data_IF_252963026921
#
_entry.id   IF_252963026921
#
_cell.length_a   1.000
_cell.length_b   1.000
_cell.length_c   1.000
_cell.angle_alpha   90.00
_cell.angle_beta   90.00
_cell.angle_gamma   90.00
#
_symmetry.space_group_name_H-M   'P 1'
#
loop_
_entity.id
_entity.type
_entity.pdbx_description
1 polymer ?
#
# COMPACT_ATOMS: atom_id res chain seq x y z
N UNK A 1 14.01 0.58 -31.60
CA UNK A 1 14.33 -0.97 -31.27
C UNK A 1 13.39 -2.19 -31.42
N UNK A 2 12.56 -1.87 -30.92
CA UNK A 2 10.99 -2.56 -30.02
C UNK A 2 10.75 -3.54 -32.04
N UNK A 3 10.81 -2.44 -32.40
CA UNK A 3 9.94 -2.86 -34.02
C UNK A 3 10.95 -3.69 -34.49
N UNK A 4 12.37 -3.18 -34.67
CA UNK A 4 13.05 -3.89 -35.61
C UNK A 4 13.35 -5.57 -35.10
N UNK A 5 13.08 -5.51 -33.87
CA UNK A 5 13.21 -7.29 -32.99
C UNK A 5 11.56 -7.80 -33.39
N UNK A 6 10.79 -7.04 -33.11
CA UNK A 6 9.18 -7.91 -33.76
C UNK A 6 9.65 -8.21 -35.21
N UNK A 7 9.71 -7.71 -36.02
CA UNK A 7 9.97 -8.00 -37.71
C UNK A 7 10.95 -8.94 -37.69
N UNK A 8 12.19 -9.30 -36.75
CA UNK A 8 13.54 -10.22 -37.04
C UNK A 8 12.25 -11.15 -36.10
N UNK A 9 11.68 -11.48 -35.24
CA UNK A 9 10.90 -12.82 -34.65
C UNK A 9 9.77 -13.17 -35.52
N UNK A 10 8.90 -12.32 -36.47
CA UNK A 10 8.07 -12.58 -37.64
C UNK A 10 8.62 -12.78 -37.98
N UNK A 11 9.67 -13.03 -38.93
CA UNK A 11 10.62 -13.40 -40.22
C UNK A 11 10.71 -14.61 -39.24
N UNK A 12 11.61 -15.04 -38.44
CA UNK A 12 12.52 -16.27 -37.78
C UNK A 12 11.09 -17.10 -37.77
N UNK A 13 9.24 -17.19 -37.25
CA UNK A 13 8.70 -17.56 -36.99
C UNK A 13 8.29 -17.97 -38.19
N UNK A 14 8.22 -17.22 -39.21
CA UNK A 14 7.42 -17.39 -40.86
C UNK A 14 8.15 -18.31 -41.15
N UNK A 15 9.52 -18.62 -41.67
CA UNK A 15 11.37 -19.68 -41.60
C UNK A 15 10.88 -21.08 -41.12
N UNK A 16 10.80 -20.77 -39.60
CA UNK A 16 10.23 -21.89 -38.75
C UNK A 16 9.04 -22.68 -39.14
N UNK A 17 7.90 -22.15 -39.03
CA UNK A 17 6.56 -22.94 -39.57
C UNK A 17 6.41 -23.13 -40.92
N UNK A 18 7.60 -22.39 -42.36
CA UNK A 18 7.76 -22.87 -43.07
C UNK A 18 8.39 -24.10 -43.37
N UNK A 19 9.88 -24.46 -42.77
CA UNK A 19 10.64 -25.26 -42.77
C UNK A 19 10.02 -26.37 -42.27
N UNK A 20 9.06 -26.27 -40.69
CA UNK A 20 8.27 -27.43 -40.51
C UNK A 20 7.00 -28.30 -41.39
N UNK A 21 6.43 -27.48 -42.15
CA UNK A 21 5.52 -28.03 -43.14
C UNK A 21 5.80 -28.52 -44.11
N UNK A 22 7.50 -28.17 -44.80
CA UNK A 22 8.34 -28.73 -45.48
C UNK A 22 9.15 -30.24 -44.87
N UNK A 23 9.67 -30.27 -43.39
CA UNK A 23 9.96 -31.38 -42.92
C UNK A 23 8.54 -32.01 -42.73
N UNK A 24 7.51 -32.15 -41.94
CA UNK A 24 6.19 -32.55 -41.97
C UNK A 24 6.00 -33.74 -42.76
N UNK A 25 5.78 -32.39 -44.47
CA UNK A 25 5.39 -33.12 -45.60
C UNK A 25 6.38 -34.76 -45.85
N UNK A 26 7.39 -34.54 -45.98
CA UNK A 26 8.73 -35.07 -45.92
C UNK A 26 8.60 -36.76 -45.48
N UNK A 27 8.91 -36.23 -44.19
CA UNK A 27 8.31 -37.08 -43.34
C UNK A 27 6.98 -38.22 -43.24
N UNK A 28 6.42 -37.16 -43.16
CA UNK A 28 4.90 -38.21 -43.61
C UNK A 28 4.70 -39.25 -44.70
N UNK A 29 5.32 -38.76 -45.70
CA UNK A 29 5.86 -39.51 -47.15
C UNK A 29 6.77 -40.65 -46.85
N UNK A 30 7.91 -40.44 -46.05
CA UNK A 30 8.36 -41.31 -45.26
C UNK A 30 7.79 -42.61 -44.70
N UNK A 31 7.50 -42.66 -43.93
CA UNK A 31 6.41 -42.79 -42.48
C UNK A 31 5.36 -43.77 -43.19
N UNK A 32 4.86 -42.99 -44.39
CA UNK A 32 3.78 -44.07 -45.05
C UNK A 32 4.59 -45.10 -46.11
N UNK A 33 5.55 -44.51 -46.67
CA UNK A 33 6.24 -45.86 -47.73
C UNK A 33 6.67 -46.61 -46.31
N UNK A 34 7.70 -46.23 -44.99
CA UNK A 34 7.79 -47.21 -44.11
C UNK A 34 6.76 -47.73 -43.24
N UNK A 35 5.51 -47.37 -43.15
CA UNK A 35 4.47 -48.44 -42.57
C UNK A 35 4.12 -49.70 -43.91
N UNK A 36 3.91 -49.23 -45.38
CA UNK A 36 4.01 -49.89 -46.54
C UNK A 36 5.11 -51.22 -46.67
N UNK A 37 5.84 -50.63 -46.40
CA UNK A 37 7.30 -51.50 -46.54
C UNK A 37 7.35 -52.29 -45.31
N UNK A 38 7.10 -52.14 -44.29
CA UNK A 38 6.92 -53.00 -43.05
C UNK A 38 5.69 -54.07 -42.75
N UNK A 39 4.50 -53.58 -43.37
CA UNK A 39 3.19 -53.98 -43.22
C UNK A 39 3.14 -54.91 -44.53
N UNK A 40 3.66 -54.82 -45.52
CA UNK A 40 2.68 -55.20 -46.96
C UNK A 40 4.40 -55.83 -47.72
N UNK A 41 4.59 -54.88 -48.24
CA UNK A 41 6.09 -55.30 -48.78
C UNK A 41 7.48 -56.48 -48.53
N UNK A 42 7.64 -56.49 -47.19
CA UNK A 42 8.77 -56.78 -46.44
C UNK A 42 8.00 -58.58 -46.33
N UNK A 43 6.82 -58.52 -45.19
CA UNK A 43 6.10 -59.91 -45.33
C UNK A 43 6.05 -60.65 -46.53
N UNK A 44 5.79 -60.05 -47.72
CA UNK A 44 5.29 -60.58 -48.94
C UNK A 44 6.69 -61.24 -49.62
N UNK A 45 7.56 -60.28 -49.58
CA UNK A 45 8.61 -60.37 -50.08
C UNK A 45 9.44 -61.66 -49.37
N UNK A 46 9.40 -61.26 -47.74
CA UNK A 46 10.07 -62.63 -47.34
C UNK A 46 9.24 -64.20 -47.21
N UNK A 47 8.16 -63.90 -47.44
CA UNK A 47 7.18 -65.29 -47.69
C UNK A 47 7.67 -65.78 -49.60
N UNK A 48 8.19 -64.76 -50.16
CA UNK A 48 8.43 -65.36 -51.56
C UNK A 48 9.79 -66.07 -51.75
N UNK A 49 10.51 -65.49 -50.68
CA UNK A 49 11.89 -65.99 -50.53
C UNK A 49 12.02 -67.29 -49.84
N UNK A 50 11.20 -67.22 -48.58
CA UNK A 50 10.99 -68.72 -47.86
C UNK A 50 10.53 -69.74 -48.79
N UNK A 51 9.49 -69.75 -49.37
CA UNK A 51 8.99 -70.50 -50.37
C UNK A 51 9.93 -70.63 -51.31
N UNK A 52 10.57 -69.92 -52.03
CA UNK A 52 11.42 -70.06 -52.94
C UNK A 52 12.80 -70.95 -52.30
N UNK A 53 13.10 -71.23 -51.05
CA UNK A 53 13.97 -72.02 -50.42
C UNK A 53 13.57 -73.00 -50.08
N UNK A 54 11.98 -72.82 -49.70
CA UNK A 54 11.75 -74.86 -49.55
C UNK A 54 11.50 -75.87 -50.89
N UNK A 55 11.18 -74.57 -51.96
CA UNK A 55 10.82 -75.50 -53.08
C UNK A 55 12.98 -75.93 -53.49
N UNK A 56 13.80 -75.52 -53.00
CA UNK A 56 14.84 -76.20 -53.89
C UNK A 56 15.23 -77.84 -53.20
N UNK A 57 15.62 -78.23 -54.23
CA UNK A 57 16.02 -80.04 -53.97
C UNK A 57 16.96 -79.81 -52.55
N UNK A 58 16.90 -81.40 -51.70
CA UNK A 58 17.47 -81.55 -50.69
C UNK A 58 19.13 -81.20 -51.39
N UNK A 59 19.93 -80.52 -51.01
CA UNK A 59 21.47 -80.54 -51.28
C UNK A 59 21.74 -79.19 -52.51
N UNK A 60 20.74 -78.19 -52.58
CA UNK A 60 21.16 -77.38 -53.51
C UNK A 60 20.95 -75.96 -52.82
N UNK A 61 21.88 -74.90 -53.10
CA UNK A 61 22.07 -74.09 -52.45
C UNK A 61 21.29 -72.67 -53.64
N UNK A 62 21.05 -71.82 -52.86
CA UNK A 62 19.96 -70.62 -54.10
C UNK A 62 21.02 -69.90 -54.85
N UNK A 63 20.98 -69.35 -55.70
CA UNK A 63 21.54 -68.75 -57.00
C UNK A 63 21.94 -67.34 -56.18
N UNK A 64 22.97 -67.02 -56.93
CA UNK A 64 23.43 -65.28 -57.04
C UNK A 64 22.59 -64.09 -56.58
N UNK A 65 21.51 -64.58 -57.78
CA UNK A 65 20.66 -63.23 -57.76
C UNK A 65 19.62 -63.52 -56.29
N UNK A 66 19.35 -64.52 -55.31
CA UNK A 66 18.85 -64.57 -54.34
C UNK A 66 19.22 -63.78 -53.24
N UNK A 67 21.08 -64.16 -52.93
CA UNK A 67 21.82 -63.03 -52.32
C UNK A 67 21.56 -61.58 -52.58
N UNK A 68 21.98 -61.33 -53.67
CA UNK A 68 21.71 -59.75 -54.12
C UNK A 68 20.85 -59.19 -53.48
N UNK A 69 19.34 -60.05 -54.11
CA UNK A 69 18.15 -59.10 -54.04
C UNK A 69 17.71 -59.35 -52.00
N UNK A 70 18.48 -60.38 -51.22
CA UNK A 70 18.38 -60.74 -50.18
C UNK A 70 19.16 -59.33 -49.13
N UNK A 71 20.17 -58.86 -49.87
CA UNK A 71 20.88 -57.96 -49.45
C UNK A 71 20.54 -56.66 -49.84
N UNK A 72 19.83 -56.42 -50.74
CA UNK A 72 19.06 -55.11 -50.87
C UNK A 72 17.92 -54.98 -50.43
N UNK A 73 17.06 -55.87 -50.27
CA UNK A 73 16.21 -55.88 -48.98
C UNK A 73 16.57 -55.59 -47.58
N UNK A 74 17.55 -56.10 -47.10
CA UNK A 74 18.16 -55.89 -45.41
C UNK A 74 18.57 -54.39 -45.43
N UNK A 75 19.10 -53.95 -46.94
CA UNK A 75 19.73 -52.53 -46.86
C UNK A 75 18.49 -51.30 -46.51
N UNK A 76 17.65 -51.30 -47.84
CA UNK A 76 16.31 -50.70 -47.74
C UNK A 76 15.07 -51.44 -46.22
N UNK A 77 15.35 -52.33 -45.61
CA UNK A 77 14.97 -52.56 -44.18
C UNK A 77 15.52 -51.62 -42.84
N UNK A 78 16.96 -51.62 -43.43
CA UNK A 78 17.82 -51.00 -42.35
C UNK A 78 17.73 -49.39 -42.47
N UNK A 79 17.39 -49.06 -43.86
CA UNK A 79 17.27 -47.68 -44.39
C UNK A 79 15.96 -47.20 -43.33
N UNK A 80 15.22 -47.90 -44.04
CA UNK A 80 13.69 -47.53 -43.42
C UNK A 80 13.33 -47.35 -41.95
N UNK A 81 14.00 -48.54 -41.28
CA UNK A 81 13.97 -48.48 -39.42
C UNK A 81 14.91 -47.46 -38.58
N UNK A 82 16.21 -46.72 -39.35
CA UNK A 82 17.22 -45.61 -39.55
C UNK A 82 16.13 -44.12 -39.02
N UNK A 83 15.05 -44.67 -40.44
CA UNK A 83 14.44 -42.94 -40.60
C UNK A 83 13.25 -42.92 -39.98
N UNK A 84 12.76 -44.29 -39.50
CA UNK A 84 11.64 -44.09 -38.38
C UNK A 84 12.09 -43.58 -36.93
N UNK A 85 13.53 -44.20 -36.90
CA UNK A 85 13.66 -44.18 -35.54
C UNK A 85 14.21 -42.38 -35.07
N UNK A 86 14.88 -41.72 -36.63
CA UNK A 86 15.67 -40.29 -36.18
C UNK A 86 14.02 -39.61 -36.45
N UNK A 87 13.37 -40.09 -36.92
CA UNK A 87 12.19 -39.57 -36.76
C UNK A 87 11.26 -38.93 -34.93
N UNK A 88 11.07 -40.19 -34.52
CA UNK A 88 10.76 -40.17 -33.57
C UNK A 88 11.40 -39.65 -32.24
N UNK A 89 12.33 -39.27 -32.75
CA UNK A 89 14.00 -38.39 -31.57
C UNK A 89 13.26 -36.99 -31.92
N UNK A 90 12.86 -36.13 -32.90
CA UNK A 90 12.86 -34.98 -33.13
C UNK A 90 11.88 -34.13 -32.98
N UNK A 91 12.25 -33.48 -31.66
CA UNK A 91 11.42 -32.29 -31.37
C UNK A 91 11.45 -31.17 -32.43
N UNK A 92 10.47 -30.54 -33.06
CA UNK A 92 10.10 -29.51 -33.88
C UNK A 92 10.70 -28.52 -33.56
N UNK A 93 11.54 -27.39 -33.77
CA UNK A 93 12.41 -26.35 -33.65
C UNK A 93 11.37 -25.26 -33.37
N UNK A 94 9.69 -25.29 -34.68
CA UNK A 94 8.50 -24.74 -34.36
C UNK A 94 8.13 -25.07 -32.92
N UNK A 95 7.86 -26.01 -32.72
CA UNK A 95 7.02 -25.92 -31.00
C UNK A 95 8.26 -25.44 -29.93
N UNK A 96 9.60 -26.02 -30.18
CA UNK A 96 9.98 -25.11 -29.13
C UNK A 96 10.21 -23.85 -28.99
N UNK A 97 10.32 -22.58 -30.55
CA UNK A 97 10.07 -21.77 -30.69
C UNK A 97 8.52 -20.59 -29.93
N UNK A 98 7.65 -21.38 -30.69
CA UNK A 98 6.24 -21.07 -29.57
C UNK A 98 5.80 -21.52 -28.16
N UNK A 99 7.06 -22.38 -27.91
CA UNK A 99 7.33 -22.31 -26.30
C UNK A 99 7.68 -21.28 -25.91
N UNK A 100 9.10 -20.81 -26.64
CA UNK A 100 10.16 -20.02 -25.94
C UNK A 100 8.98 -18.35 -25.99
N UNK A 101 8.12 -18.05 -27.35
CA UNK A 101 7.63 -16.91 -27.52
C UNK A 101 6.62 -16.85 -26.39
N UNK A 102 5.89 -17.93 -26.10
CA UNK A 102 4.51 -18.20 -24.96
C UNK A 102 4.94 -17.75 -23.33
N UNK A 103 6.59 -18.56 -23.04
CA UNK A 103 6.98 -17.92 -21.83
C UNK A 103 7.30 -16.79 -21.82
N UNK A 104 8.19 -15.84 -23.16
CA UNK A 104 8.66 -14.97 -22.68
C UNK A 104 7.55 -13.41 -22.63
N UNK A 105 6.30 -14.05 -23.26
CA UNK A 105 5.38 -13.31 -23.32
C UNK A 105 3.89 -13.15 -21.55
N UNK A 106 4.34 -14.28 -21.14
CA UNK A 106 3.88 -14.71 -20.19
C UNK A 106 4.85 -14.01 -19.27
N UNK A 107 5.73 -13.92 -19.58
CA UNK A 107 6.96 -13.00 -17.80
C UNK A 107 6.63 -11.78 -18.22
N UNK A 108 6.88 -11.17 -19.39
CA UNK A 108 6.79 -9.41 -19.75
C UNK A 108 5.01 -8.96 -19.48
N UNK A 109 4.07 -10.03 -19.49
CA UNK A 109 2.95 -9.83 -18.91
C UNK A 109 2.91 -9.87 -17.29
N UNK A 110 3.48 -10.77 -16.79
CA UNK A 110 3.97 -10.50 -15.22
C UNK A 110 4.87 -9.39 -14.93
N UNK A 111 5.72 -9.03 -15.19
CA UNK A 111 6.76 -8.04 -15.44
C UNK A 111 6.07 -6.98 -15.27
N UNK A 112 5.00 -6.30 -16.37
CA UNK A 112 4.14 -4.96 -16.39
C UNK A 112 3.29 -4.68 -15.48
N UNK A 113 2.56 -6.35 -14.87
CA UNK A 113 1.44 -6.17 -13.93
C UNK A 113 1.96 -5.33 -12.55
N UNK A 114 3.50 -6.18 -12.61
CA UNK A 114 4.09 -5.64 -11.75
C UNK A 114 4.50 -4.50 -11.28
N UNK A 115 5.12 -3.63 -12.50
CA UNK A 115 5.18 -2.41 -12.83
C UNK A 115 4.26 -1.37 -12.61
N UNK A 116 2.90 -1.96 -12.96
CA UNK A 116 1.87 -0.88 -12.69
C UNK A 116 1.54 -1.17 -11.46
N UNK A 117 1.64 -2.12 -10.54
CA UNK A 117 0.79 -2.17 -9.06
C UNK A 117 2.00 -1.41 -8.51
N UNK A 118 3.54 -1.35 -8.90
CA UNK A 118 4.46 -0.41 -8.00
C UNK A 118 4.22 1.33 -8.47
N UNK A 119 3.83 1.49 -9.90
CA UNK A 119 3.45 3.18 -10.08
C UNK A 119 2.41 3.67 -9.40
N UNK A 120 1.48 2.75 -9.58
CA UNK A 120 0.18 2.66 -8.08
C UNK A 120 0.16 3.37 -7.07
N UNK A 121 1.09 2.16 -6.22
CA UNK A 121 1.49 2.51 -4.81
C UNK A 121 2.21 3.66 -4.57
N UNK A 122 3.19 3.61 -5.58
CA UNK A 122 4.59 5.05 -5.40
C UNK A 122 3.79 6.29 -5.57
N UNK A 123 2.59 6.38 -6.24
CA UNK A 123 2.04 7.56 -6.73
C UNK A 123 0.60 7.73 -5.48
N UNK A 124 0.64 6.70 -4.70
CA UNK A 124 -0.91 7.09 -3.66
C UNK A 124 0.63 7.05 -2.23
N UNK A 125 1.30 6.98 -2.42
CA UNK A 125 2.73 7.40 -1.54
C UNK A 125 2.94 8.61 -1.55
N UNK A 126 3.46 9.06 -2.80
CA UNK A 126 3.86 10.81 -2.90
C UNK A 126 2.85 11.66 -2.80
N UNK A 127 1.66 11.06 -3.04
CA UNK A 127 0.54 12.36 -3.07
C UNK A 127 -0.10 12.57 -1.38
N UNK A 128 0.01 11.50 -0.63
CA UNK A 128 0.19 11.77 1.28
C UNK A 128 1.49 12.40 1.17
N UNK A 129 2.32 12.28 1.18
CA UNK A 129 3.63 12.94 1.38
C UNK A 129 3.59 14.07 0.68
N UNK A 130 2.60 14.66 -0.35
CA UNK A 130 2.72 15.76 -0.28
C UNK A 130 2.05 16.81 0.21
N UNK A 131 0.97 16.44 0.31
CA UNK A 131 -0.57 16.80 1.56
C UNK A 131 0.29 16.85 2.98
N UNK A 132 0.73 15.67 3.41
CA UNK A 132 1.87 15.93 4.43
C UNK A 132 2.26 17.55 4.87
N UNK A 133 3.67 17.53 3.83
CA UNK A 133 4.40 18.50 3.72
C UNK A 133 3.83 19.96 3.26
N UNK A 134 2.85 20.02 2.68
CA UNK A 134 2.17 21.34 2.24
C UNK A 134 1.27 21.40 3.79
N UNK A 135 0.00 20.63 4.35
CA UNK A 135 0.34 20.90 5.88
C UNK A 135 0.88 21.24 6.90
N UNK A 136 1.96 20.63 6.72
CA UNK A 136 3.05 21.05 8.05
C UNK A 136 3.44 22.57 7.24
N UNK A 137 3.83 22.95 6.43
CA UNK A 137 4.50 24.24 5.88
C UNK A 137 3.09 25.20 5.92
N UNK A 138 2.05 24.84 5.79
CA UNK A 138 0.68 25.63 6.15
C UNK A 138 0.61 25.89 7.79
N UNK A 139 1.08 24.77 8.85
CA UNK A 139 1.01 24.97 10.08
C UNK A 139 1.70 25.56 10.78
N UNK A 140 3.57 25.47 10.10
CA UNK A 140 4.61 26.35 10.64
C UNK A 140 4.37 28.11 9.99
N UNK A 141 3.61 28.00 9.00
CA UNK A 141 3.04 29.52 8.48
C UNK A 141 2.46 30.38 9.82
N UNK A 142 1.21 29.43 9.93
CA UNK A 142 0.47 29.95 11.17
C UNK A 142 0.84 30.24 12.50
N UNK A 143 1.69 29.07 12.60
CA UNK A 143 1.98 29.24 14.17
C UNK A 143 3.37 30.97 14.26
N UNK A 144 4.39 30.61 12.95
CA UNK A 144 5.02 32.33 13.15
C UNK A 144 4.16 33.37 12.88
N UNK A 145 3.46 33.69 11.93
CA UNK A 145 2.34 34.31 12.26
C UNK A 145 1.71 34.67 13.22
N UNK A 146 1.00 33.52 14.16
CA UNK A 146 0.39 33.78 15.44
C UNK A 146 1.34 33.97 16.63
N UNK A 147 2.53 34.10 16.37
CA UNK A 147 3.56 34.21 17.25
C UNK A 147 4.12 35.17 16.91
N UNK A 148 4.19 35.80 16.00
CA UNK A 148 4.77 37.31 15.75
C UNK A 148 3.47 38.10 15.92
N UNK A 149 1.88 37.81 15.82
CA UNK A 149 0.68 39.11 16.26
C UNK A 149 0.87 38.97 17.65
N UNK A 150 1.35 37.59 18.77
CA UNK A 150 1.15 37.55 19.88
C UNK A 150 2.28 38.66 20.81
N UNK A 151 3.27 38.55 19.89
CA UNK A 151 4.54 39.63 20.41
C UNK A 151 4.15 40.74 19.99
N UNK A 152 3.41 40.77 19.09
CA UNK A 152 3.41 42.10 18.78
C UNK A 152 1.92 43.26 19.74
N UNK A 153 1.05 42.38 20.48
CA UNK A 153 0.30 43.20 21.60
C UNK A 153 1.23 43.56 22.17
N UNK A 154 0.35 44.76 22.39
CA UNK A 154 1.09 46.08 23.47
C UNK A 154 0.43 45.53 24.48
N UNK A 155 1.15 46.16 26.46
CA UNK A 155 0.96 45.47 27.16
C UNK A 155 0.03 46.56 27.50
N UNK A 156 -1.28 45.97 28.73
CA UNK A 156 -2.18 47.01 29.32
C UNK A 156 -3.07 47.33 27.91
N UNK A 157 -3.50 46.28 26.31
CA UNK A 157 -4.06 46.87 25.24
C UNK A 157 -5.29 46.46 25.36
N UNK A 158 -5.30 44.99 25.68
CA UNK A 158 -6.71 43.94 26.21
C UNK A 158 -6.55 43.55 27.10
N UNK A 159 -7.93 43.01 27.18
CA UNK A 159 -8.54 42.39 28.43
C UNK A 159 -8.39 40.79 28.36
N UNK A 160 -8.15 40.15 29.32
CA UNK A 160 -7.76 38.42 29.18
C UNK A 160 -8.39 37.81 28.32
N UNK A 161 -9.77 38.55 28.07
CA UNK A 161 -10.46 37.52 27.12
C UNK A 161 -10.73 37.93 25.55
N UNK A 162 -10.12 39.52 25.61
CA UNK A 162 -10.45 39.53 24.19
C UNK A 162 -8.77 39.04 23.54
N UNK A 163 -7.68 39.18 24.43
CA UNK A 163 -6.45 38.26 24.14
C UNK A 163 -6.43 36.90 24.23
N UNK A 164 -7.23 36.24 24.76
CA UNK A 164 -7.75 35.00 24.77
C UNK A 164 -8.24 34.42 23.42
N UNK A 165 -9.59 35.29 23.21
CA UNK A 165 -9.99 35.21 21.65
C UNK A 165 -9.26 35.16 20.75
N UNK A 166 -8.13 36.33 20.60
CA UNK A 166 -7.33 36.27 19.11
C UNK A 166 -6.19 35.21 19.49
N UNK A 167 -5.26 34.45 20.96
CA UNK A 167 -4.73 33.61 20.67
C UNK A 167 -5.20 32.20 20.17
N UNK A 168 -7.28 31.86 20.54
CA UNK A 168 -7.39 30.93 19.70
C UNK A 168 -7.94 30.79 18.29
N UNK A 169 -7.41 32.22 17.48
CA UNK A 169 -7.30 31.86 15.90
C UNK A 169 -6.74 31.22 15.28
N UNK A 170 -5.48 31.55 15.79
CA UNK A 170 -4.08 30.35 14.69
C UNK A 170 -4.35 28.91 15.37
N UNK A 171 -4.96 28.58 16.87
CA UNK A 171 -5.03 27.30 16.75
C UNK A 171 -6.10 26.44 16.20
N UNK A 172 -7.46 27.13 16.04
CA UNK A 172 -8.40 27.35 14.87
C UNK A 172 -7.70 26.45 13.68
N UNK A 173 -7.46 27.76 13.44
CA UNK A 173 -6.21 27.79 12.05
C UNK A 173 -5.86 26.00 11.75
N UNK A 174 -4.84 26.00 12.55
CA UNK A 174 -3.83 24.55 13.09
C UNK A 174 -5.01 23.55 12.94
N UNK A 175 -5.61 23.75 13.31
CA UNK A 175 -6.69 22.09 13.50
C UNK A 175 -7.60 22.67 12.23
N UNK A 176 -8.05 23.49 11.42
CA UNK A 176 -8.46 23.48 10.63
C UNK A 176 -8.14 22.44 9.31
N UNK A 177 -6.99 22.80 9.16
CA UNK A 177 -5.77 22.39 8.49
C UNK A 177 -5.65 21.06 8.18
N UNK A 178 -5.64 20.58 9.54
CA UNK A 178 -5.90 18.57 9.60
C UNK A 178 -7.75 18.36 9.40
N UNK A 179 -8.25 19.13 9.06
CA UNK A 179 -9.88 18.83 9.09
C UNK A 179 -10.04 19.07 7.48
N UNK A 180 -10.10 19.90 6.83
CA UNK A 180 -9.99 19.93 5.70
C UNK A 180 -9.29 18.81 4.74
N UNK A 181 -8.12 18.39 5.36
CA UNK A 181 -7.66 17.42 4.66
C UNK A 181 -7.06 16.19 4.78
N UNK A 182 -8.41 15.66 5.87
CA UNK A 182 -8.28 14.54 6.48
C UNK A 182 -8.79 13.00 5.45
N UNK A 183 -9.18 13.51 4.70
CA UNK A 183 -9.75 12.36 3.83
C UNK A 183 -7.89 11.98 2.57
N UNK A 184 -7.46 13.02 2.86
CA UNK A 184 -5.39 12.66 1.60
C UNK A 184 -4.75 12.33 2.87
N UNK A 185 -5.14 13.37 4.29
CA UNK A 185 -3.85 12.71 4.74
C UNK A 185 -3.92 11.18 5.74
N UNK A 186 -5.25 11.57 5.92
CA UNK A 186 -5.63 9.82 7.41
C UNK A 186 -6.53 8.90 6.30
N UNK A 187 -7.03 9.16 5.23
CA UNK A 187 -7.65 8.36 4.43
C UNK A 187 -9.13 8.19 5.12
N UNK A 188 -9.66 8.97 5.77
CA UNK A 188 -11.22 9.02 6.05
C UNK A 188 -11.58 8.92 4.80
N UNK A 189 -13.00 8.36 4.89
CA UNK A 189 -14.06 7.60 3.98
C UNK A 189 -15.19 8.96 4.43
N UNK A 190 -16.13 8.87 2.99
CA UNK A 190 -17.04 10.32 3.07
C UNK A 190 -18.28 9.88 4.50
N UNK A 191 -18.19 8.70 4.64
CA UNK A 191 -19.28 8.05 5.82
C UNK A 191 -18.91 8.18 6.85
N UNK A 192 -17.14 8.06 6.98
CA UNK A 192 -16.98 7.81 8.32
C UNK A 192 -17.05 9.10 9.13
N UNK A 193 -17.32 9.10 10.40
CA UNK A 193 -17.62 9.89 11.63
C UNK A 193 -16.31 10.11 12.05
N UNK A 194 -15.68 11.85 12.02
CA UNK A 194 -14.44 11.87 12.63
C UNK A 194 -14.73 12.78 13.34
N UNK A 195 -13.30 13.20 14.40
CA UNK A 195 -13.95 14.29 15.33
C UNK A 195 -12.14 14.21 15.70
N UNK A 196 -11.40 15.45 15.58
CA UNK A 196 -10.46 16.52 16.04
C UNK A 196 -10.25 17.19 17.15
N UNK A 197 -9.99 17.28 17.91
CA UNK A 197 -10.03 17.77 19.04
C UNK A 197 -8.55 18.59 19.98
N UNK A 198 -8.50 19.59 20.17
CA UNK A 198 -6.99 19.85 21.17
C UNK A 198 -7.99 20.75 22.93
N UNK A 199 -7.20 19.62 23.58
CA UNK A 199 -7.44 19.35 24.81
C UNK A 199 -6.11 20.18 25.57
N UNK A 200 -6.28 21.20 26.61
CA UNK A 200 -5.56 22.07 27.08
C UNK A 200 -5.44 21.98 28.45
N UNK A 201 -4.62 21.51 29.28
CA UNK A 201 -4.17 21.13 30.77
C UNK A 201 -4.47 22.15 31.65
N UNK A 202 -5.71 22.35 32.31
CA UNK A 202 -5.74 23.34 33.88
C UNK A 202 -4.84 22.80 34.98
N UNK A 203 -3.93 23.73 35.61
CA UNK A 203 -3.10 23.47 36.86
C UNK A 203 -3.70 23.73 37.57
N UNK A 204 -5.06 24.29 37.87
CA UNK A 204 -5.51 24.68 38.97
C UNK A 204 -6.72 23.46 39.05
N UNK A 205 -7.82 23.07 38.51
CA UNK A 205 -8.20 21.70 38.64
C UNK A 205 -8.25 20.55 38.15
N UNK A 206 -6.98 20.39 38.08
CA UNK A 206 -6.22 19.18 37.87
C UNK A 206 -6.87 18.48 36.39
N UNK A 207 -7.57 19.20 35.53
CA UNK A 207 -8.08 18.68 34.31
C UNK A 207 -7.64 18.79 33.15
N UNK A 208 -7.97 18.07 32.01
CA UNK A 208 -7.97 18.94 30.33
C UNK A 208 -9.28 19.24 30.04
N UNK A 209 -9.48 20.13 29.36
CA UNK A 209 -10.25 20.53 29.12
C UNK A 209 -10.50 21.04 27.51
N UNK A 210 -11.59 20.90 26.92
CA UNK A 210 -11.35 21.43 25.49
C UNK A 210 -11.46 22.59 25.06
N UNK A 211 -10.04 22.82 23.99
CA UNK A 211 -9.90 24.42 23.68
C UNK A 211 -10.50 24.26 22.44
N UNK A 212 -10.51 23.47 21.19
CA UNK A 212 -11.03 23.58 20.51
C UNK A 212 -11.54 21.92 19.72
N UNK A 213 -12.67 22.13 18.62
CA UNK A 213 -12.75 20.80 18.27
C UNK A 213 -13.75 21.00 17.05
N UNK A 214 -13.02 20.28 15.65
CA UNK A 214 -13.97 20.17 14.42
C UNK A 214 -14.30 18.70 14.24
N UNK A 215 -15.73 18.26 14.16
CA UNK A 215 -16.41 17.13 14.12
C UNK A 215 -17.40 17.10 13.47
N UNK A 216 -17.75 15.84 12.89
CA UNK A 216 -18.78 15.55 11.95
C UNK A 216 -20.28 16.03 12.53
N UNK A 217 -20.62 16.48 11.94
CA UNK A 217 -22.11 16.99 12.34
C UNK A 217 -23.49 16.41 12.89
N UNK A 218 -23.01 14.89 12.10
CA UNK A 218 -24.04 13.69 12.91
C UNK A 218 -23.35 12.91 14.41
N UNK A 219 -22.55 13.85 14.83
CA UNK A 219 -22.02 13.31 16.33
C UNK A 219 -22.37 13.90 17.12
N UNK A 220 -23.04 13.63 18.43
CA UNK A 220 -23.06 14.43 19.41
C UNK A 220 -21.95 15.23 20.09
N UNK A 221 -22.27 16.51 20.10
CA UNK A 221 -21.54 17.47 21.20
C UNK A 221 -21.33 17.06 22.22
N UNK A 222 -20.48 16.33 22.89
CA UNK A 222 -19.87 16.03 24.25
C UNK A 222 -18.72 16.95 24.51
N UNK A 223 -18.70 18.09 25.45
CA UNK A 223 -17.38 18.66 25.56
C UNK A 223 -17.08 18.15 26.93
N UNK A 224 -16.85 17.11 26.97
CA UNK A 224 -16.05 16.29 28.19
C UNK A 224 -14.69 16.63 28.77
N UNK A 225 -14.51 16.54 29.83
CA UNK A 225 -13.56 16.76 30.41
C UNK A 225 -12.57 15.84 30.81
N UNK A 226 -11.47 15.41 30.89
CA UNK A 226 -10.74 14.28 31.42
C UNK A 226 -9.63 14.78 32.95
N UNK A 227 -9.56 13.73 33.41
CA UNK A 227 -8.74 13.88 34.29
C UNK A 227 -7.07 13.15 33.58
N UNK A 228 -5.81 13.63 34.56
CA UNK A 228 -4.93 12.58 34.10
C UNK A 228 -5.13 11.27 34.49
N UNK A 229 -4.55 10.58 33.30
CA UNK A 229 -4.64 8.50 33.62
C UNK A 229 -6.15 7.94 33.25
N UNK A 230 -6.99 9.10 32.84
CA UNK A 230 -8.15 8.91 32.49
C UNK A 230 -8.79 8.83 31.32
N UNK A 231 -8.93 7.73 29.93
CA UNK A 231 -9.32 7.83 29.32
C UNK A 231 -7.86 7.42 28.06
N UNK A 232 -8.11 7.40 26.89
CA UNK A 232 -6.60 7.52 25.80
C UNK A 232 -6.16 8.98 25.88
N UNK A 233 -6.67 10.08 26.28
CA UNK A 233 -6.64 11.81 26.46
C UNK A 233 -5.75 11.79 27.54
N UNK A 234 -6.55 11.46 28.64
CA UNK A 234 -5.63 11.14 30.10
C UNK A 234 -4.48 10.53 30.02
N UNK A 235 -4.38 8.75 29.94
CA UNK A 235 -3.24 8.47 29.39
C UNK A 235 -1.97 8.99 28.51
N UNK A 236 -2.36 9.57 27.62
CA UNK A 236 -1.47 10.05 26.74
C UNK A 236 -0.40 11.49 27.70
N UNK A 237 -1.64 12.17 28.11
CA UNK A 237 -0.96 12.91 29.15
C UNK A 237 -0.29 12.66 29.94
N UNK A 238 -0.79 11.86 31.03
CA UNK A 238 0.28 11.01 31.97
C UNK A 238 1.58 10.66 31.66
N UNK A 239 1.30 9.64 30.43
CA UNK A 239 2.45 8.71 29.74
C UNK A 239 3.62 9.91 29.02
N UNK A 240 3.04 11.14 28.80
CA UNK A 240 3.97 11.67 28.21
C UNK A 240 4.08 10.85 26.48
N UNK A 241 3.68 9.93 26.54
CA UNK A 241 3.63 9.39 24.95
C UNK A 241 2.15 9.20 24.04
N UNK A 242 2.35 9.03 22.52
CA UNK A 242 1.59 8.93 21.89
C UNK A 242 0.70 7.77 21.70
N UNK A 243 -0.65 7.80 22.41
CA UNK A 243 -1.52 7.11 22.67
C UNK A 243 -2.11 6.04 21.01
N UNK A 244 -2.09 5.17 20.19
CA UNK A 244 -2.95 4.59 18.90
C UNK A 244 -3.27 3.78 19.45
N UNK A 245 -4.88 3.26 18.55
CA UNK A 245 -4.97 2.07 18.61
C UNK A 245 -6.29 2.48 17.68
N UNK A 246 -6.10 1.24 16.82
CA UNK A 246 -6.94 0.68 15.90
C UNK A 246 -8.07 0.38 16.19
N UNK A 247 -8.77 -0.20 17.45
CA UNK A 247 -10.03 -0.39 18.10
C UNK A 247 -9.50 -0.30 19.67
N UNK A 248 -10.39 0.38 20.43
CA UNK A 248 -10.66 0.33 21.28
C UNK A 248 -11.56 -0.35 22.15
N UNK A 249 -12.07 -0.96 21.56
CA UNK A 249 -12.89 -2.16 22.02
C UNK A 249 -12.08 -3.42 22.39
N UNK A 250 -11.15 -3.94 21.68
CA UNK A 250 -10.37 -4.82 21.80
C UNK A 250 -8.78 -4.25 22.93
N UNK A 251 -8.97 -2.65 23.29
CA UNK A 251 -7.65 -2.52 24.49
C UNK A 251 -8.12 -2.64 25.48
N UNK A 252 -6.84 -3.65 26.33
CA UNK A 252 -7.44 -3.72 27.59
C UNK A 252 -6.78 -2.49 29.02
N UNK A 253 -6.02 -1.79 28.32
CA UNK A 253 -5.48 -0.44 28.98
C UNK A 253 -7.21 0.54 28.63
N UNK A 254 -7.61 0.63 27.75
CA UNK A 254 -9.07 1.81 27.40
C UNK A 254 -9.92 1.26 27.03
N UNK A 255 -10.19 -0.24 27.07
CA UNK A 255 -11.84 -0.51 27.20
C UNK A 255 -12.50 -0.45 28.67
N UNK A 256 -12.86 1.15 29.54
CA UNK A 256 -13.44 1.02 30.26
C UNK A 256 -14.73 0.97 30.28
N UNK A 257 -15.07 0.44 31.23
CA UNK A 257 -16.51 -0.22 31.49
C UNK A 257 -17.78 1.23 31.34
N UNK A 258 -17.29 2.57 31.04
CA UNK A 258 -17.72 3.17 30.27
C UNK A 258 -17.84 4.02 29.27
N UNK A 259 -17.71 3.05 28.54
CA UNK A 259 -17.70 3.24 26.97
C UNK A 259 -19.81 3.27 27.21
N UNK A 260 -20.10 4.54 26.54
CA UNK A 260 -21.69 3.96 26.16
C UNK A 260 -21.78 3.24 24.67
N UNK A 261 -22.76 2.91 24.39
CA UNK A 261 -22.93 1.79 23.41
C UNK A 261 -22.65 2.52 22.19
N UNK A 262 -23.41 4.17 21.82
CA UNK A 262 -22.74 5.26 21.61
C UNK A 262 -21.85 5.56 20.94
N UNK A 263 -20.84 5.49 22.17
CA UNK A 263 -19.22 6.19 21.79
C UNK A 263 -18.63 4.49 20.82
N UNK A 264 -18.81 3.04 21.44
CA UNK A 264 -18.59 2.35 20.69
C UNK A 264 -18.62 2.38 19.47
N UNK A 265 -20.11 2.76 18.95
CA UNK A 265 -20.22 2.82 17.54
C UNK A 265 -19.43 4.50 16.93
N UNK A 266 -19.08 5.05 17.44
CA UNK A 266 -18.68 6.52 17.11
C UNK A 266 -17.46 6.58 16.95
N UNK A 267 -16.72 6.07 17.85
CA UNK A 267 -15.35 5.87 18.22
C UNK A 267 -14.65 4.59 18.54
N UNK A 268 -14.29 4.39 17.12
CA UNK A 268 -13.73 3.17 17.22
C UNK A 268 -11.83 2.83 17.32
N UNK A 269 -11.50 3.74 16.62
CA UNK A 269 -9.91 3.70 16.53
C UNK A 269 -10.08 5.13 16.73
N UNK A 270 -8.59 5.64 17.83
CA UNK A 270 -7.85 7.00 18.14
C UNK A 270 -6.69 6.93 18.04
N UNK A 271 -5.74 8.40 18.05
CA UNK A 271 -4.76 8.46 18.03
C UNK A 271 -4.66 9.57 19.41
N UNK A 272 -3.63 9.80 20.13
CA UNK A 272 -3.81 11.21 21.08
C UNK A 272 -2.14 11.17 21.56
N UNK A 273 -1.54 12.85 20.77
CA UNK A 273 -0.90 12.59 20.83
C UNK A 273 -0.71 13.65 22.40
N UNK A 274 0.53 14.14 23.41
CA UNK A 274 0.64 14.98 24.13
C UNK A 274 1.41 15.72 23.65
N UNK A 275 1.06 16.91 23.78
CA UNK A 275 2.17 18.65 23.28
C UNK A 275 2.81 18.95 24.71
N UNK A 276 4.31 18.61 24.77
CA UNK A 276 4.93 18.67 25.20
C UNK A 276 5.67 19.78 25.48
N UNK A 277 6.26 20.30 26.67
CA UNK A 277 6.17 21.99 26.30
C UNK A 277 8.08 21.86 25.54
N UNK A 278 8.54 22.86 25.10
CA UNK A 278 9.69 22.96 24.64
C UNK A 278 10.73 22.46 25.57
N UNK A 279 11.09 22.60 26.94
CA UNK A 279 11.73 22.48 27.96
C UNK A 279 11.58 20.85 28.65
N UNK A 280 10.62 20.47 28.17
CA UNK A 280 10.25 18.95 28.79
C UNK A 280 10.48 17.93 27.42
N UNK A 281 11.52 16.89 27.94
CA UNK A 281 12.14 16.04 27.06
C UNK A 281 11.68 14.80 26.83
N UNK A 282 10.06 14.52 27.55
CA UNK A 282 8.97 13.52 27.08
C UNK A 282 9.63 12.41 28.23
N UNK A 283 10.40 12.84 29.55
CA UNK A 283 10.53 11.83 30.96
C UNK A 283 9.48 11.80 31.55
N UNK A 284 8.75 10.87 32.05
CA UNK A 284 7.25 10.78 32.62
C UNK A 284 8.29 11.38 34.27
N UNK A 285 9.38 10.62 34.88
CA UNK A 285 10.00 11.37 36.17
C UNK A 285 9.71 12.50 36.40
N UNK A 286 9.99 13.60 35.03
CA UNK A 286 10.42 14.83 35.33
C UNK A 286 9.35 15.16 35.75
N UNK A 287 9.26 16.47 36.52
CA UNK A 287 7.91 17.27 37.00
C UNK A 287 7.08 18.46 36.45
N UNK A 288 7.67 18.25 35.03
CA UNK A 288 7.04 19.11 33.94
C UNK A 288 5.91 18.36 33.24
N UNK A 289 4.60 18.80 33.46
CA UNK A 289 3.07 18.73 32.92
C UNK A 289 3.48 19.14 31.41
N UNK A 290 2.98 17.95 30.32
CA UNK A 290 2.23 18.81 29.03
C UNK A 290 1.49 19.81 29.18
N UNK A 291 1.52 19.95 28.20
CA UNK A 291 0.51 21.68 28.06
C UNK A 291 -0.93 21.46 27.55
N UNK A 292 -1.00 19.95 27.12
CA UNK A 292 -2.04 19.63 26.45
C UNK A 292 -2.14 18.24 25.88
N UNK A 293 -3.64 17.76 24.95
CA UNK A 293 -3.62 16.82 24.04
C UNK A 293 -3.81 17.20 22.89
N UNK A 294 -3.67 16.56 21.37
CA UNK A 294 -4.78 16.49 20.68
C UNK A 294 -4.56 14.96 20.23
N UNK A 295 -5.92 15.55 19.82
CA UNK A 295 -6.65 14.03 19.79
C UNK A 295 -7.38 13.57 18.64
N UNK A 296 -7.29 12.72 17.39
CA UNK A 296 -8.17 12.43 16.44
C UNK A 296 -8.43 11.41 16.68
N UNK A 297 -10.16 11.14 16.45
CA UNK A 297 -10.80 9.94 16.33
C UNK A 297 -11.48 9.55 15.08
N UNK A 298 -11.92 8.39 15.05
CA UNK A 298 -12.40 7.71 13.79
C UNK A 298 -13.82 6.66 13.96
N UNK A 299 -14.80 6.50 13.60
CA UNK A 299 -15.90 5.72 13.82
C UNK A 299 -15.47 4.17 12.90
N UNK A 300 -14.14 4.61 12.54
CA UNK A 300 -13.69 3.07 11.33
C UNK A 300 -12.47 2.30 12.09
N UNK A 301 -12.59 1.55 12.26
CA UNK A 301 -11.63 0.95 12.67
C UNK A 301 -9.94 0.54 11.43
N UNK A 302 -9.01 0.88 12.58
CA UNK A 302 -8.07 0.75 12.09
C UNK A 302 -7.38 2.11 11.23
N UNK A 303 -8.36 3.23 11.35
CA UNK A 303 -7.96 4.45 10.88
C UNK A 303 -6.56 5.36 10.86
N UNK A 304 -5.88 5.00 11.82
CA UNK A 304 -4.56 5.42 12.36
C UNK A 304 -3.92 4.34 12.16
N UNK A 305 -2.88 5.07 11.33
CA UNK A 305 -1.51 3.98 10.98
C UNK A 305 0.37 4.65 11.73
N UNK A 306 0.54 4.02 12.53
CA UNK A 306 1.68 4.54 13.23
C UNK A 306 2.73 5.28 12.21
N UNK A 307 3.07 4.26 11.01
CA UNK A 307 4.25 4.86 10.19
C UNK A 307 3.25 5.20 8.93
N UNK A 308 2.17 5.80 9.05
CA UNK A 308 2.01 7.25 8.22
C UNK A 308 1.59 8.35 9.02
N UNK A 309 1.36 8.50 10.82
CA UNK A 309 0.77 9.55 11.17
C UNK A 309 1.95 9.50 11.92
N UNK A 310 2.03 9.08 13.19
CA UNK A 310 3.16 9.42 14.22
C UNK A 310 4.24 10.74 13.67
N UNK A 311 4.88 10.40 13.10
CA UNK A 311 6.02 11.79 12.57
C UNK A 311 5.18 13.03 12.02
N UNK A 312 4.09 12.94 11.33
CA UNK A 312 3.44 14.13 10.62
C UNK A 312 2.84 14.90 12.30
N UNK A 313 1.95 13.99 12.72
CA UNK A 313 0.91 14.39 13.64
C UNK A 313 2.12 15.05 14.77
N UNK A 314 3.14 14.42 15.47
CA UNK A 314 4.06 14.94 16.09
C UNK A 314 4.75 15.74 15.86
N UNK A 315 5.01 16.38 14.43
CA UNK A 315 5.82 17.42 14.09
C UNK A 315 4.27 18.93 14.06
N UNK A 316 3.41 18.46 13.81
CA UNK A 316 2.01 19.25 14.90
C UNK A 316 2.34 19.99 15.85
N UNK A 317 1.77 18.53 16.70
CA UNK A 317 2.14 18.55 18.10
C UNK A 317 3.50 19.77 18.26
N UNK A 318 4.65 19.80 18.01
CA UNK A 318 5.66 20.99 18.15
C UNK A 318 5.31 22.08 18.00
N UNK A 319 4.41 22.44 16.90
CA UNK A 319 4.19 23.64 15.96
C UNK A 319 3.20 24.07 17.23
N UNK A 320 2.11 23.47 17.40
CA UNK A 320 1.33 23.70 18.93
C UNK A 320 2.16 24.19 20.19
N UNK A 321 3.57 23.39 20.44
CA UNK A 321 3.82 23.78 22.02
C UNK A 321 4.49 24.97 21.68
N UNK A 322 5.12 25.00 20.30
CA UNK A 322 5.88 26.25 20.28
C UNK A 322 4.87 28.08 20.34
N UNK A 323 3.64 27.52 19.90
CA UNK A 323 2.92 29.17 19.79
C UNK A 323 2.28 28.95 21.28
N UNK A 324 1.85 27.43 22.36
CA UNK A 324 1.41 28.00 23.30
C UNK A 324 2.29 28.10 24.42
N UNK A 325 3.58 28.22 24.02
CA UNK A 325 4.75 28.51 25.08
C UNK A 325 4.62 30.17 24.72
N UNK A 326 4.49 30.73 23.31
CA UNK A 326 4.51 31.93 22.98
C UNK A 326 2.84 32.30 23.82
N UNK A 327 2.30 32.11 23.94
CA UNK A 327 1.13 32.36 24.64
C UNK A 327 1.21 32.72 26.31
N UNK A 328 1.64 31.32 26.88
CA UNK A 328 2.00 31.94 28.24
C UNK A 328 3.37 32.56 28.73
N UNK A 329 4.35 33.09 27.87
CA UNK A 329 5.02 33.61 27.96
C UNK A 329 4.84 35.42 28.23
N UNK A 330 3.58 35.52 27.16
CA UNK A 330 3.12 37.11 26.92
C UNK A 330 2.19 37.07 28.27
N UNK A 331 1.77 35.92 28.09
CA UNK A 331 0.31 36.39 29.55
C UNK A 331 1.36 36.73 30.68
N UNK A 332 1.98 35.80 31.19
CA UNK A 332 2.78 35.63 31.77
C UNK A 332 3.93 37.51 32.61
N UNK A 333 4.29 38.07 31.66
CA UNK A 333 4.47 39.08 31.25
C UNK A 333 4.47 40.29 31.50
N UNK A 334 3.21 40.40 30.55
CA UNK A 334 2.21 41.42 30.44
C UNK A 334 1.09 41.88 31.21
N UNK A 335 0.60 42.76 31.39
CA UNK A 335 -0.89 43.04 32.23
C UNK A 335 -1.85 43.50 31.38
N UNK A 336 -2.81 42.79 31.53
CA UNK A 336 -4.36 43.31 30.54
C UNK A 336 -5.13 44.42 31.66
N UNK A 337 -5.63 44.51 30.60
CA UNK A 337 -7.28 45.91 31.39
C UNK A 337 -7.81 44.87 31.58
N UNK A 338 -8.66 45.86 33.29
CA UNK A 338 -9.30 45.36 33.90
C UNK A 338 -10.69 45.17 32.99
N UNK A 339 -11.81 43.75 33.65
CA UNK A 339 -12.56 43.48 32.34
C UNK A 339 -13.92 44.93 33.09
N UNK A 340 -13.87 45.33 32.27
CA UNK A 340 -15.32 46.60 32.39
C UNK A 340 -17.00 46.06 32.78
N UNK A 341 -16.86 45.34 33.41
CA UNK A 341 -18.22 44.35 33.65
C UNK A 341 -19.13 45.33 34.62
N UNK A 342 -19.53 46.18 34.15
CA UNK A 342 -21.51 46.83 34.62
C UNK A 342 -21.56 47.55 36.42
N UNK A 343 -21.20 48.52 36.19
CA UNK A 343 -22.23 49.13 37.20
C UNK A 343 -23.25 49.34 36.22
N UNK A 344 -24.70 48.24 36.64
CA UNK A 344 -25.78 48.38 36.30
C UNK A 344 -26.53 49.38 37.81
N UNK A 345 -26.56 50.25 37.44
CA UNK A 345 -26.93 51.45 38.02
C UNK A 345 -28.30 51.32 38.61
N UNK A 346 -28.18 50.73 39.97
CA UNK A 346 -29.48 50.56 40.87
C UNK A 346 -29.47 51.93 41.07
N UNK A 347 -30.59 52.72 40.42
CA UNK A 347 -31.34 54.09 40.49
C UNK A 347 -32.45 53.88 41.29
N UNK A 348 -32.07 54.22 42.72
CA UNK A 348 -33.56 54.57 42.91
C UNK A 348 -34.24 55.84 42.89
N UNK A 349 -35.56 55.30 42.41
CA UNK A 349 -36.61 56.32 42.79
C UNK A 349 -37.82 55.60 42.80
#
# INVERSE_FOLDING_TARGET
>A
MEEKYQDKLKSFMAKAKFNNKYSDKIVGRTLLFSNIWATLLAPILIGIGISHIYNLPENVLPNALFWILLTVFLLIHLATAYLVHQNNSKYSLYSQAVELEESHSNELTNTRDELAKYIHAFKKVAHLHSNQMSTLYLTACITDEGVGEINQVEDGTLTIKEFMDKAKEPIRAIIRTLCLEREALFGYRSQSLYNIALYMYNHEEDHLFMIERDCDSRLPQRNRDWKPGHGHVGLAFLHKQTKISGDITKSDELATNNTTESDKNNYKSFISLPILSCEDDGDVNNEIKPLGVLVLTSADESQFEQDRDLQFLTTISKFLAIYLASIESHYSHNNFKANDEIQEGVKDE
#
